data_IF_895111577187
#
_entry.id   IF_895111577187
#
_cell.length_a   1.000
_cell.length_b   1.000
_cell.length_c   1.000
_cell.angle_alpha   90.00
_cell.angle_beta   90.00
_cell.angle_gamma   90.00
#
_symmetry.space_group_name_H-M   'P 1'
#
loop_
_entity.id
_entity.type
_entity.pdbx_description
1 polymer ?
#
# COMPACT_ATOMS: atom_id res chain seq x y z
N UNK A 1 53.96 11.53 -5.47
CA UNK A 1 52.69 11.49 -5.84
C UNK A 1 51.75 12.24 -5.92
N UNK A 2 51.70 12.75 -7.31
CA UNK A 2 50.63 13.70 -7.04
C UNK A 2 48.98 13.45 -6.84
N UNK A 3 48.40 14.18 -6.12
CA UNK A 3 47.03 14.37 -5.59
C UNK A 3 46.36 15.07 -6.82
N UNK A 4 45.71 13.94 -7.81
CA UNK A 4 44.44 14.24 -8.47
C UNK A 4 43.11 15.05 -7.89
N UNK A 5 42.91 16.16 -8.96
CA UNK A 5 41.35 17.33 -8.29
C UNK A 5 40.45 16.50 -8.60
N UNK A 6 39.54 16.66 -7.48
CA UNK A 6 38.24 16.18 -7.57
C UNK A 6 37.43 16.23 -8.93
N UNK A 7 38.18 17.35 -9.60
CA UNK A 7 37.26 17.26 -11.08
C UNK A 7 37.79 16.76 -12.17
N UNK A 8 38.97 15.79 -12.06
CA UNK A 8 39.24 15.01 -12.87
C UNK A 8 38.67 13.53 -12.02
N UNK A 9 38.23 13.32 -11.44
CA UNK A 9 38.16 11.71 -10.44
C UNK A 9 36.53 11.91 -11.23
N UNK A 10 35.72 12.40 -10.95
CA UNK A 10 34.53 12.76 -11.32
C UNK A 10 34.24 12.96 -13.02
N UNK A 11 35.35 13.00 -13.82
CA UNK A 11 35.40 12.64 -15.12
C UNK A 11 35.51 11.60 -15.51
N UNK A 12 36.31 10.71 -14.86
CA UNK A 12 36.60 8.98 -14.91
C UNK A 12 35.42 8.47 -14.43
N UNK A 13 35.03 8.59 -13.39
CA UNK A 13 33.73 8.15 -13.25
C UNK A 13 32.59 8.48 -14.17
N UNK A 14 32.41 9.35 -15.15
CA UNK A 14 31.49 10.29 -16.00
C UNK A 14 31.26 9.40 -16.85
N UNK A 15 32.73 9.19 -17.66
CA UNK A 15 33.20 8.51 -18.81
C UNK A 15 33.32 6.88 -18.68
N UNK A 16 33.21 6.53 -17.48
CA UNK A 16 33.34 4.78 -17.11
C UNK A 16 31.94 4.42 -17.26
N UNK A 17 30.90 5.02 -17.24
CA UNK A 17 29.41 4.80 -17.28
C UNK A 17 29.08 4.80 -18.56
N UNK A 18 29.52 4.85 -19.83
CA UNK A 18 29.41 5.11 -21.11
C UNK A 18 29.74 4.05 -21.64
N UNK A 19 30.41 3.50 -21.73
CA UNK A 19 31.36 1.95 -22.30
C UNK A 19 30.05 0.42 -21.47
N UNK A 20 28.86 0.06 -21.51
CA UNK A 20 28.61 -1.09 -20.95
C UNK A 20 27.86 -1.39 -22.83
N UNK A 21 28.56 -2.28 -24.06
CA UNK A 21 27.91 -2.80 -24.64
C UNK A 21 26.50 -3.25 -24.48
N UNK A 22 25.74 -2.61 -25.19
CA UNK A 22 24.13 -3.28 -24.57
C UNK A 22 24.15 -4.49 -25.21
N UNK A 23 22.94 -5.16 -24.20
CA UNK A 23 22.72 -6.52 -23.99
C UNK A 23 22.31 -6.58 -25.26
N UNK A 24 23.21 -7.91 -26.28
CA UNK A 24 22.76 -8.47 -27.30
C UNK A 24 21.63 -8.80 -27.24
N UNK A 25 19.86 -8.69 -27.77
CA UNK A 25 18.88 -9.70 -27.84
C UNK A 25 19.21 -11.25 -28.20
N UNK A 26 19.64 -11.78 -27.26
CA UNK A 26 19.69 -13.46 -27.85
C UNK A 26 17.73 -13.69 -26.97
N UNK A 27 17.39 -14.33 -27.41
CA UNK A 27 16.21 -14.68 -27.04
C UNK A 27 16.55 -16.75 -27.02
N UNK A 28 16.58 -17.12 -25.42
CA UNK A 28 16.45 -18.12 -24.97
C UNK A 28 15.69 -18.61 -24.06
N UNK A 29 14.82 -19.57 -24.52
CA UNK A 29 14.21 -20.36 -23.66
C UNK A 29 12.90 -19.76 -22.72
N UNK A 30 11.51 -20.05 -22.75
CA UNK A 30 10.29 -20.04 -22.30
C UNK A 30 10.69 -20.94 -20.91
N UNK A 31 10.87 -19.86 -19.85
CA UNK A 31 10.94 -21.08 -18.33
C UNK A 31 9.71 -21.25 -18.52
N UNK A 32 9.09 -22.31 -17.42
CA UNK A 32 7.92 -23.33 -17.35
C UNK A 32 7.37 -22.72 -16.50
N UNK A 33 5.62 -22.14 -17.20
CA UNK A 33 5.61 -21.22 -16.43
C UNK A 33 5.24 -21.78 -14.71
N UNK A 34 5.20 -21.20 -14.13
CA UNK A 34 5.53 -21.89 -12.25
C UNK A 34 4.15 -21.96 -12.38
N UNK A 35 3.40 -22.33 -10.92
CA UNK A 35 1.84 -23.40 -10.71
C UNK A 35 0.74 -22.02 -11.04
N UNK A 36 0.08 -21.94 -11.89
CA UNK A 36 -0.86 -20.45 -12.68
C UNK A 36 -1.50 -20.01 -11.56
N UNK A 37 -1.22 -18.68 -11.58
CA UNK A 37 -2.88 -18.26 -11.26
C UNK A 37 -2.81 -17.64 -13.20
N UNK A 38 -3.14 -19.16 -13.83
CA UNK A 38 -3.91 -18.78 -15.01
C UNK A 38 -5.21 -18.11 -15.06
N UNK A 39 -5.29 -17.23 -15.42
CA UNK A 39 -6.11 -16.01 -15.97
C UNK A 39 -7.14 -17.75 -16.72
N UNK A 40 -8.02 -17.92 -15.85
CA UNK A 40 -8.99 -19.04 -16.37
C UNK A 40 -9.56 -18.24 -17.15
N UNK A 41 -9.51 -18.38 -18.97
CA UNK A 41 -10.69 -18.23 -19.84
C UNK A 41 -11.89 -18.34 -18.68
N UNK A 42 -13.25 -17.80 -19.78
CA UNK A 42 -14.21 -17.98 -18.70
C UNK A 42 -15.14 -18.93 -19.26
N UNK A 43 -14.45 -20.29 -19.01
CA UNK A 43 -15.26 -21.53 -19.23
C UNK A 43 -16.70 -21.73 -18.54
N UNK A 44 -17.60 -21.74 -19.02
CA UNK A 44 -19.07 -22.19 -18.98
C UNK A 44 -19.15 -23.14 -17.81
N UNK A 45 -19.62 -22.71 -16.85
CA UNK A 45 -20.10 -23.86 -15.29
C UNK A 45 -19.61 -23.03 -14.22
N UNK A 46 -18.65 -21.63 -14.20
CA UNK A 46 -18.26 -21.26 -12.92
C UNK A 46 -19.86 -20.71 -12.27
N UNK A 47 -20.42 -21.22 -11.41
CA UNK A 47 -21.67 -20.91 -10.89
C UNK A 47 -21.16 -19.35 -10.01
N UNK A 48 -21.91 -18.04 -10.09
CA UNK A 48 -21.49 -17.10 -9.70
C UNK A 48 -21.02 -16.89 -8.53
N UNK A 49 -19.52 -17.02 -8.53
CA UNK A 49 -18.86 -16.49 -6.95
C UNK A 49 -18.92 -15.44 -6.87
N UNK A 50 -20.06 -15.04 -5.19
CA UNK A 50 -20.15 -13.41 -4.78
C UNK A 50 -18.90 -12.48 -5.18
N UNK A 51 -19.26 -11.18 -5.89
CA UNK A 51 -17.86 -10.14 -6.03
C UNK A 51 -17.22 -9.77 -4.54
N UNK A 52 -16.13 -10.03 -4.95
CA UNK A 52 -15.52 -9.83 -3.38
C UNK A 52 -15.66 -8.38 -2.84
N UNK A 53 -15.58 -8.12 -1.65
CA UNK A 53 -16.23 -7.39 -0.72
C UNK A 53 -15.55 -5.96 -1.22
N UNK A 54 -14.63 -6.21 -1.46
CA UNK A 54 -13.59 -4.71 -1.80
C UNK A 54 -14.03 -3.90 -3.42
N UNK A 55 -14.73 -4.79 -4.22
CA UNK A 55 -14.59 -4.22 -5.39
C UNK A 55 -16.46 -3.59 -5.52
N UNK A 56 -16.71 -3.71 -4.15
CA UNK A 56 -18.75 -3.19 -3.81
C UNK A 56 -17.72 -1.57 -3.52
N UNK A 57 -16.41 -1.80 -3.08
CA UNK A 57 -15.86 -0.20 -2.47
C UNK A 57 -15.35 0.99 -3.69
N UNK A 58 -15.53 2.32 -3.43
CA UNK A 58 -14.88 3.07 -4.45
C UNK A 58 -13.52 3.58 -3.85
N UNK A 59 -12.62 3.50 -4.59
CA UNK A 59 -11.19 4.16 -4.09
C UNK A 59 -10.64 5.29 -3.91
N UNK A 60 -10.41 5.64 -2.60
CA UNK A 60 -10.50 7.36 -2.11
C UNK A 60 -8.89 6.99 -1.47
N UNK A 61 -7.46 8.37 -1.69
CA UNK A 61 -6.82 8.73 -0.86
C UNK A 61 -6.86 9.18 -0.13
N UNK A 62 -6.19 9.02 0.99
CA UNK A 62 -6.40 9.46 2.25
C UNK A 62 -5.19 9.95 3.21
N UNK A 63 -4.89 11.18 3.11
CA UNK A 63 -3.09 10.93 4.19
C UNK A 63 -3.50 11.04 5.64
N UNK A 64 -2.81 10.53 6.59
CA UNK A 64 -2.61 9.94 7.97
C UNK A 64 -1.47 10.29 8.36
N UNK A 65 -1.07 10.65 9.69
CA UNK A 65 0.11 10.85 10.28
C UNK A 65 0.64 9.82 10.34
N UNK A 66 2.04 9.63 10.68
CA UNK A 66 2.75 7.92 10.69
C UNK A 66 2.54 7.55 11.87
N UNK A 67 2.53 8.12 13.12
CA UNK A 67 1.90 7.56 14.66
C UNK A 67 0.19 6.68 14.27
N UNK A 68 -0.52 7.49 13.49
CA UNK A 68 -1.87 6.98 13.11
C UNK A 68 -1.84 5.98 11.96
N UNK A 69 -0.99 5.20 11.25
CA UNK A 69 -0.21 4.54 11.10
C UNK A 69 -0.11 3.34 11.57
N UNK A 70 0.55 3.76 12.10
CA UNK A 70 1.54 2.14 13.01
C UNK A 70 0.35 1.99 14.35
N UNK A 71 -0.45 2.63 14.74
CA UNK A 71 -1.74 2.48 15.61
C UNK A 71 -2.41 1.70 15.07
N UNK A 72 -3.19 1.64 13.40
CA UNK A 72 -3.78 1.59 13.02
C UNK A 72 -3.23 0.09 12.45
N UNK A 73 -2.06 -0.18 11.94
CA UNK A 73 -1.34 -1.46 11.74
C UNK A 73 -1.24 -2.20 13.14
N UNK A 74 -0.90 -2.05 13.94
CA UNK A 74 -0.96 -2.91 15.48
C UNK A 74 -2.54 -3.12 16.01
N UNK A 75 -3.34 -2.16 15.97
CA UNK A 75 -4.73 -2.62 16.08
C UNK A 75 -5.30 -3.91 15.38
N UNK A 76 -5.22 -3.55 13.92
CA UNK A 76 -5.27 -4.98 13.20
C UNK A 76 -4.69 -6.22 13.61
N UNK A 77 -3.14 -5.92 13.48
CA UNK A 77 -2.37 -7.29 14.03
C UNK A 77 -3.33 -8.14 15.56
N UNK A 78 -3.49 -7.12 16.13
CA UNK A 78 -4.26 -7.39 17.60
C UNK A 78 -5.40 -8.32 17.20
N UNK A 79 -6.37 -7.36 16.85
CA UNK A 79 -8.08 -7.99 16.50
C UNK A 79 -8.15 -9.09 15.69
N UNK A 80 -6.92 -9.17 15.12
CA UNK A 80 -6.89 -10.52 13.89
C UNK A 80 -6.42 -11.79 14.68
N UNK A 81 -5.12 -11.35 15.77
CA UNK A 81 -4.83 -12.98 16.74
C UNK A 81 -6.06 -12.99 17.31
N UNK A 82 -6.46 -11.79 17.95
CA UNK A 82 -7.57 -12.19 18.93
C UNK A 82 -9.04 -13.33 18.23
N UNK A 83 -8.82 -12.74 17.18
CA UNK A 83 -10.05 -13.81 16.27
C UNK A 83 -9.09 -14.72 15.75
N UNK A 84 -8.21 -15.36 16.09
CA UNK A 84 -7.51 -16.44 15.80
C UNK A 84 -8.34 -17.22 13.95
N UNK A 85 -8.17 -15.57 13.29
CA UNK A 85 -8.71 -16.77 12.04
C UNK A 85 -10.01 -16.73 11.89
N UNK A 86 -10.71 -16.47 12.66
CA UNK A 86 -12.42 -16.35 12.27
C UNK A 86 -13.00 -15.29 11.57
N UNK A 87 -13.41 -15.34 10.55
CA UNK A 87 -14.01 -14.80 9.43
C UNK A 87 -13.00 -13.69 9.12
N UNK A 88 -13.66 -12.13 7.58
CA UNK A 88 -12.73 -11.46 6.88
C UNK A 88 -12.08 -10.97 8.04
N UNK A 89 -10.55 -10.73 7.39
CA UNK A 89 -9.48 -10.59 8.16
C UNK A 89 -9.31 -8.98 8.15
N UNK A 90 -9.64 -8.41 9.37
CA UNK A 90 -9.38 -6.97 9.50
C UNK A 90 -7.92 -6.31 9.05
N UNK A 91 -8.58 -5.55 8.21
CA UNK A 91 -7.11 -4.45 7.36
C UNK A 91 -7.25 -3.00 8.18
N UNK A 92 -6.47 -2.47 7.98
CA UNK A 92 -6.52 -1.19 8.34
C UNK A 92 -7.66 0.09 7.98
N UNK A 93 -7.67 -0.74 6.38
CA UNK A 93 -9.08 -0.30 5.48
C UNK A 93 -10.19 -0.13 6.20
N UNK A 94 -10.51 -1.42 6.93
CA UNK A 94 -12.00 -1.95 7.96
C UNK A 94 -11.92 -0.98 8.68
N UNK A 95 -11.01 -1.11 9.61
CA UNK A 95 -10.97 0.30 10.71
C UNK A 95 -11.48 1.75 10.31
N UNK A 96 -10.63 1.86 8.94
CA UNK A 96 -11.09 3.25 8.69
C UNK A 96 -12.46 3.44 8.34
N UNK A 97 -13.18 2.07 7.54
CA UNK A 97 -14.68 2.23 7.27
C UNK A 97 -15.09 2.11 8.26
N UNK A 98 -14.94 1.61 9.55
CA UNK A 98 -15.85 1.52 10.83
C UNK A 98 -15.22 3.03 11.23
N UNK A 99 -14.30 3.53 11.15
CA UNK A 99 -14.24 4.92 11.79
C UNK A 99 -15.17 5.80 10.93
N UNK A 100 -14.78 5.44 9.83
CA UNK A 100 -16.22 6.89 9.02
C UNK A 100 -17.79 6.49 9.48
N UNK A 101 -18.25 4.73 9.59
CA UNK A 101 -19.41 4.41 10.24
C UNK A 101 -19.90 5.20 11.58
N UNK A 102 -18.75 5.49 12.38
CA UNK A 102 -19.13 5.64 13.78
C UNK A 102 -18.58 7.22 13.55
N UNK A 103 -18.25 7.96 12.67
CA UNK A 103 -18.24 9.67 12.22
C UNK A 103 -19.87 9.85 11.70
N UNK A 104 -20.18 9.12 10.79
CA UNK A 104 -21.60 9.16 10.24
C UNK A 104 -22.83 9.35 11.06
N UNK A 105 -22.61 8.22 12.52
CA UNK A 105 -23.69 8.66 13.79
C UNK A 105 -23.78 10.03 14.49
N UNK A 106 -22.94 10.49 14.52
CA UNK A 106 -22.50 12.02 15.05
C UNK A 106 -23.25 13.03 14.69
N UNK A 107 -23.93 14.20 15.41
CA UNK A 107 -24.55 15.34 14.42
C UNK A 107 -23.35 16.53 14.11
N UNK A 108 -23.86 17.15 13.87
CA UNK A 108 -22.82 18.72 13.19
C UNK A 108 -22.13 19.02 14.11
N UNK A 109 -22.71 19.51 14.89
CA UNK A 109 -22.34 19.89 16.38
C UNK A 109 -21.53 19.22 16.86
N UNK A 110 -21.40 17.91 17.15
CA UNK A 110 -20.58 17.05 17.91
C UNK A 110 -19.21 16.86 16.69
N UNK A 111 -19.50 16.75 15.68
CA UNK A 111 -18.29 17.08 14.88
C UNK A 111 -17.63 18.46 14.96
N UNK A 112 -18.17 19.62 14.89
CA UNK A 112 -17.88 20.73 15.05
C UNK A 112 -17.23 20.78 16.11
N UNK A 113 -17.42 20.23 17.86
CA UNK A 113 -16.60 20.29 19.13
C UNK A 113 -15.51 19.17 18.81
N UNK A 114 -15.35 18.27 18.25
CA UNK A 114 -14.29 17.30 17.50
C UNK A 114 -13.30 17.94 16.87
N UNK A 115 -13.61 18.58 16.04
CA UNK A 115 -12.56 19.51 15.35
C UNK A 115 -12.08 20.51 15.86
N UNK A 116 -12.81 21.46 16.96
CA UNK A 116 -12.04 21.99 18.05
C UNK A 116 -11.34 21.62 18.51
N UNK A 117 -12.09 20.34 19.35
CA UNK A 117 -10.77 20.13 20.49
C UNK A 117 -9.48 19.75 19.68
N UNK A 118 -9.41 19.31 18.55
CA UNK A 118 -8.53 18.69 17.87
C UNK A 118 -7.85 20.18 17.31
N UNK A 119 -8.15 20.91 17.72
CA UNK A 119 -7.32 22.27 16.88
C UNK A 119 -6.18 22.93 18.07
N UNK A 120 -7.19 22.50 19.27
CA UNK A 120 -7.10 23.05 20.45
C UNK A 120 -5.72 22.47 20.74
N UNK A 121 -5.84 20.96 21.12
CA UNK A 121 -4.53 20.19 21.19
C UNK A 121 -3.63 20.45 20.47
N UNK A 122 -3.57 20.86 19.05
CA UNK A 122 -2.74 20.65 18.20
C UNK A 122 -1.91 22.09 17.92
N UNK A 123 -1.99 23.07 19.17
CA UNK A 123 -2.55 24.33 19.26
C UNK A 123 -1.11 24.91 20.27
N UNK A 124 -0.50 23.79 21.27
CA UNK A 124 0.17 24.20 22.22
C UNK A 124 1.64 23.84 21.87
#
# INVERSE_FOLDING_TARGET
>A
MKRKRLAELVREEAGALQEAPAPREERPGEAPPGPGLEASSPGEGQAERPLPPYLTYVRKECRLRPDQLDALTALARRLNRERRGKGERITENTLIRLAVDNLMKLSDEEIILLIRDRELNLGG
#
